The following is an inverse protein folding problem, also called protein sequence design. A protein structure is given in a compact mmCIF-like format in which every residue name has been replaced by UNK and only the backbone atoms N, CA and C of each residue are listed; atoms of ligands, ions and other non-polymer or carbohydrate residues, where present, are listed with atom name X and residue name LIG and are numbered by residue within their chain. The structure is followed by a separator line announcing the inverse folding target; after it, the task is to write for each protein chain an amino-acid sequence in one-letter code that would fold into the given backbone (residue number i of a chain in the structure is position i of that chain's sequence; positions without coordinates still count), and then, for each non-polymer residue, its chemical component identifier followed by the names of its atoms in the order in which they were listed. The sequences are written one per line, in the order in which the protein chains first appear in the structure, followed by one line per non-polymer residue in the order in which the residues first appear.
data_IF_280666102941
#
_entry.id   IF_280666102941
#
_cell.length_a   1.000
_cell.length_b   1.000
_cell.length_c   1.000
_cell.angle_alpha   90.00
_cell.angle_beta   90.00
_cell.angle_gamma   90.00
#
_symmetry.space_group_name_H-M   'P 1'
#
loop_
_entity.id
_entity.type
_entity.pdbx_description
1 polymer ?
#
# COMPACT_ATOMS: atom_id res chain seq x y z
N UNK A 1 -15.92 -33.45 -29.75
CA UNK A 1 -15.07 -32.64 -30.31
C UNK A 1 -15.57 -30.75 -29.62
N UNK A 2 -16.19 -31.03 -28.56
CA UNK A 2 -17.37 -29.55 -27.75
C UNK A 2 -16.29 -29.38 -26.94
N UNK A 3 -15.86 -30.05 -25.84
CA UNK A 3 -14.91 -30.15 -25.04
C UNK A 3 -13.35 -29.51 -25.08
N UNK A 4 -13.12 -29.57 -26.08
CA UNK A 4 -11.49 -28.97 -26.85
C UNK A 4 -11.78 -27.51 -26.86
N UNK A 5 -12.74 -27.39 -27.76
CA UNK A 5 -12.84 -26.00 -28.50
C UNK A 5 -13.10 -24.93 -27.09
N UNK A 6 -14.28 -25.34 -25.70
CA UNK A 6 -14.51 -24.50 -24.80
C UNK A 6 -13.23 -24.14 -23.95
N UNK A 7 -12.53 -25.55 -23.83
CA UNK A 7 -10.88 -24.94 -23.67
C UNK A 7 -9.91 -24.26 -24.07
N UNK A 8 -10.12 -24.30 -25.52
CA UNK A 8 -8.99 -23.46 -26.41
C UNK A 8 -9.71 -21.68 -26.25
N UNK A 9 -10.50 -21.87 -26.22
CA UNK A 9 -11.27 -20.08 -26.21
C UNK A 9 -10.99 -19.85 -24.49
N UNK A 10 -11.10 -20.32 -23.75
CA UNK A 10 -11.08 -20.02 -22.44
C UNK A 10 -9.22 -19.88 -22.02
N UNK A 11 -8.27 -20.87 -22.55
CA UNK A 11 -7.29 -20.49 -22.44
C UNK A 11 -6.50 -19.18 -23.35
N UNK A 12 -7.39 -18.47 -24.54
CA UNK A 12 -6.96 -17.92 -25.90
C UNK A 12 -7.04 -16.44 -24.56
N UNK A 13 -8.46 -16.31 -24.19
CA UNK A 13 -9.03 -15.25 -23.18
C UNK A 13 -8.44 -14.53 -21.91
N UNK A 14 -7.88 -15.81 -21.16
CA UNK A 14 -6.99 -15.97 -20.06
C UNK A 14 -6.13 -15.15 -19.88
N UNK A 15 -5.46 -15.84 -21.17
CA UNK A 15 -4.34 -14.89 -21.58
C UNK A 15 -4.10 -13.25 -22.27
N UNK A 16 -5.19 -13.23 -23.13
CA UNK A 16 -5.58 -11.86 -24.32
C UNK A 16 -5.77 -11.05 -22.93
N UNK A 17 -6.45 -10.93 -22.32
CA UNK A 17 -7.26 -9.83 -21.51
C UNK A 17 -6.37 -9.71 -20.57
N UNK A 18 -5.30 -9.61 -19.79
CA UNK A 18 -4.57 -9.12 -18.74
C UNK A 18 -3.40 -8.50 -19.64
N UNK A 19 -3.21 -9.15 -20.72
CA UNK A 19 -1.94 -8.54 -21.73
C UNK A 19 -2.63 -7.09 -22.12
N UNK A 20 -3.89 -7.04 -22.52
CA UNK A 20 -4.45 -5.98 -23.25
C UNK A 20 -4.77 -5.06 -21.76
N UNK A 21 -4.90 -5.07 -20.18
CA UNK A 21 -5.35 -4.71 -19.60
C UNK A 21 -3.59 -3.62 -19.32
N UNK A 22 -2.67 -4.69 -19.44
CA UNK A 22 -1.23 -4.22 -18.95
C UNK A 22 -0.46 -3.12 -19.91
N UNK A 23 -1.20 -3.16 -21.74
CA UNK A 23 -0.50 -2.21 -21.97
C UNK A 23 -1.73 -0.79 -21.96
N UNK A 24 -2.69 -0.69 -21.18
CA UNK A 24 -3.36 0.80 -20.94
C UNK A 24 -2.78 1.29 -19.88
N UNK A 25 -1.92 0.35 -19.20
CA UNK A 25 -1.02 0.87 -18.14
C UNK A 25 0.09 1.82 -18.78
N UNK A 26 0.46 1.94 -19.40
CA UNK A 26 0.91 2.69 -20.97
C UNK A 26 0.59 3.68 -21.57
N UNK A 27 -0.56 4.31 -21.21
CA UNK A 27 -1.37 5.13 -22.02
C UNK A 27 -1.27 6.09 -21.00
N UNK A 28 -1.46 7.55 -21.23
CA UNK A 28 -1.04 8.63 -20.46
C UNK A 28 -2.42 9.16 -19.24
N UNK A 29 -2.22 9.47 -18.11
CA UNK A 29 -2.75 9.14 -16.87
C UNK A 29 -4.14 10.30 -16.64
N UNK A 30 -4.59 10.49 -17.94
CA UNK A 30 -6.00 10.95 -18.07
C UNK A 30 -6.74 9.77 -19.15
N UNK A 31 -5.99 9.03 -19.97
CA UNK A 31 -6.67 8.22 -20.52
C UNK A 31 -6.55 6.89 -20.86
N UNK A 32 -5.83 6.52 -19.44
CA UNK A 32 -5.50 5.39 -19.13
C UNK A 32 -6.86 4.27 -18.49
N UNK A 33 -7.90 5.18 -17.37
CA UNK A 33 -9.03 4.80 -16.97
C UNK A 33 -9.58 4.42 -17.94
N UNK A 34 -9.92 5.53 -18.57
CA UNK A 34 -10.96 5.48 -19.99
C UNK A 34 -10.63 4.20 -20.92
N UNK A 35 -9.91 4.33 -21.45
CA UNK A 35 -9.15 3.06 -22.06
C UNK A 35 -9.39 1.67 -21.14
N UNK A 36 -9.38 1.29 -20.09
CA UNK A 36 -9.12 0.22 -19.35
C UNK A 36 -10.78 0.23 -19.46
N UNK A 37 -11.64 0.91 -18.90
CA UNK A 37 -13.39 1.00 -18.76
C UNK A 37 -13.48 0.30 -20.13
N UNK A 38 -13.16 1.03 -21.55
CA UNK A 38 -13.27 0.39 -22.57
C UNK A 38 -13.75 -1.05 -23.22
N UNK A 39 -12.22 -1.42 -22.67
CA UNK A 39 -11.30 -2.51 -22.94
C UNK A 39 -12.38 -3.31 -22.26
N UNK A 40 -12.62 -3.53 -20.75
CA UNK A 40 -13.75 -4.68 -19.98
C UNK A 40 -14.98 -4.53 -20.42
N UNK A 41 -16.15 -3.46 -20.79
CA UNK A 41 -17.34 -2.89 -21.33
C UNK A 41 -17.18 -3.79 -22.20
N UNK A 42 -16.24 -4.06 -23.56
CA UNK A 42 -15.99 -4.86 -24.62
C UNK A 42 -15.82 -6.15 -24.48
N UNK A 43 -15.40 -6.49 -23.35
CA UNK A 43 -14.72 -7.79 -22.84
C UNK A 43 -15.30 -8.50 -22.43
N UNK A 44 -16.35 -8.18 -21.39
CA UNK A 44 -17.58 -8.75 -20.44
C UNK A 44 -18.52 -9.74 -21.13
N UNK A 45 -18.72 -8.51 -22.95
CA UNK A 45 -19.77 -9.45 -23.24
C UNK A 45 -19.20 -10.73 -24.11
N UNK A 46 -18.11 -10.24 -24.72
CA UNK A 46 -17.40 -11.90 -25.37
C UNK A 46 -17.14 -12.78 -24.59
N UNK A 47 -16.51 -12.49 -23.27
CA UNK A 47 -16.44 -13.63 -22.20
C UNK A 47 -17.56 -14.44 -21.58
N UNK A 48 -18.76 -13.27 -22.06
CA UNK A 48 -20.26 -14.14 -20.99
C UNK A 48 -20.82 -14.56 -22.70
N UNK A 49 -20.25 -14.43 -23.44
CA UNK A 49 -20.67 -14.93 -24.73
C UNK A 49 -20.24 -16.15 -24.81
N UNK A 50 -18.63 -16.39 -24.88
CA UNK A 50 -18.06 -17.59 -25.04
C UNK A 50 -17.30 -18.54 -23.87
N UNK A 51 -17.94 -18.28 -22.51
CA UNK A 51 -17.49 -18.87 -21.76
C UNK A 51 -18.77 -18.89 -20.57
N UNK A 52 -19.71 -20.32 -20.52
CA UNK A 52 -20.48 -20.30 -20.41
C UNK A 52 -20.25 -20.33 -18.07
N UNK A 53 -20.87 -19.48 -17.66
CA UNK A 53 -20.84 -19.48 -15.94
C UNK A 53 -21.29 -21.02 -15.34
N UNK A 54 -20.64 -21.25 -14.60
CA UNK A 54 -21.18 -22.30 -13.92
C UNK A 54 -21.41 -21.76 -12.46
N UNK A 55 -22.76 -22.25 -11.97
CA UNK A 55 -23.55 -21.92 -11.07
C UNK A 55 -22.41 -22.24 -9.41
N UNK A 56 -21.75 -20.78 -8.83
CA UNK A 56 -21.78 -20.91 -7.94
C UNK A 56 -22.23 -21.09 -6.31
N UNK A 57 -21.32 -21.41 -5.42
CA UNK A 57 -21.72 -22.01 -3.99
C UNK A 57 -22.32 -20.90 -3.48
N UNK A 58 -23.53 -20.17 -3.89
CA UNK A 58 -23.69 -18.48 -3.27
C UNK A 58 -24.46 -19.04 -1.98
N UNK A 59 -23.85 -19.27 -0.85
CA UNK A 59 -24.13 -19.78 0.43
C UNK A 59 -24.32 -18.02 1.30
N UNK A 60 -25.41 -17.94 1.38
CA UNK A 60 -25.78 -16.32 2.52
C UNK A 60 -25.30 -14.78 1.53
N UNK A 61 -25.76 -15.17 0.29
CA UNK A 61 -25.06 -13.84 -0.18
C UNK A 61 -25.59 -12.45 -0.02
N UNK A 62 -26.79 -12.33 1.01
CA UNK A 62 -27.34 -11.07 1.28
C UNK A 62 -26.64 -10.99 2.74
N UNK A 63 -26.21 -11.74 3.31
CA UNK A 63 -25.46 -11.07 5.03
C UNK A 63 -24.35 -11.19 4.39
N UNK A 64 -23.35 -11.79 3.76
CA UNK A 64 -22.15 -11.33 3.03
C UNK A 64 -22.22 -9.87 2.28
N UNK A 65 -23.06 -9.50 1.57
CA UNK A 65 -23.40 -7.86 1.34
C UNK A 65 -24.04 -7.23 2.29
N UNK A 66 -24.55 -7.37 2.83
CA UNK A 66 -24.71 -6.37 4.17
C UNK A 66 -23.57 -6.30 5.48
N UNK A 67 -22.25 -7.41 5.32
CA UNK A 67 -21.11 -7.85 6.36
C UNK A 67 -19.92 -6.34 5.44
N UNK A 68 -19.60 -7.07 4.28
CA UNK A 68 -19.05 -6.12 3.58
C UNK A 68 -19.42 -5.28 3.16
N UNK A 69 -20.39 -4.78 2.81
CA UNK A 69 -20.92 -3.21 2.90
C UNK A 69 -20.83 -2.49 4.38
N UNK A 70 -21.14 -2.97 5.35
CA UNK A 70 -20.99 -1.90 6.43
C UNK A 70 -19.61 -2.35 7.05
N UNK A 71 -18.49 -2.95 6.70
CA UNK A 71 -16.98 -3.04 6.95
C UNK A 71 -16.30 -2.01 6.37
N UNK A 72 -16.74 -1.67 4.59
CA UNK A 72 -16.04 -0.72 3.89
C UNK A 72 -16.28 0.47 4.27
N UNK A 73 -18.08 0.70 4.94
CA UNK A 73 -18.45 1.74 5.00
C UNK A 73 -17.69 2.57 6.50
N UNK A 74 -17.95 1.16 7.76
CA UNK A 74 -17.20 1.93 8.70
C UNK A 74 -15.62 2.01 8.25
N UNK A 75 -14.90 1.30 7.43
CA UNK A 75 -13.32 1.96 7.20
C UNK A 75 -13.32 3.43 6.21
N UNK A 76 -14.12 3.60 5.60
CA UNK A 76 -14.30 5.29 4.65
C UNK A 76 -14.41 6.27 5.77
N UNK A 77 -15.63 5.84 6.83
CA UNK A 77 -16.00 7.02 7.97
C UNK A 77 -14.52 6.78 8.72
N UNK A 78 -14.03 6.18 9.26
CA UNK A 78 -12.88 6.04 10.14
C UNK A 78 -11.34 6.66 9.43
N UNK A 79 -11.13 6.45 7.97
CA UNK A 79 -10.51 7.24 7.37
C UNK A 79 -10.65 9.17 6.93
N UNK A 80 -11.96 8.85 6.75
CA UNK A 80 -12.48 10.45 6.97
C UNK A 80 -12.58 10.97 8.22
N UNK A 81 -12.78 10.27 9.37
CA UNK A 81 -12.96 11.14 10.35
C UNK A 81 -11.47 10.87 11.10
N UNK A 82 -10.33 10.60 10.60
CA UNK A 82 -8.83 11.08 10.65
C UNK A 82 -8.68 11.80 9.91
N UNK A 83 -8.97 12.67 8.99
CA UNK A 83 -8.47 14.09 8.91
C UNK A 83 -9.39 15.25 9.51
N UNK A 84 -10.23 15.00 10.64
CA UNK A 84 -10.30 15.45 11.70
C UNK A 84 -9.03 15.89 12.25
N UNK A 85 -7.64 15.05 12.33
CA UNK A 85 -6.59 14.87 13.59
C UNK A 85 -5.59 15.45 12.34
N UNK A 86 -5.66 14.92 11.18
CA UNK A 86 -4.46 14.98 10.09
C UNK A 86 -4.37 16.01 8.92
N UNK A 87 -6.16 16.85 9.28
CA UNK A 87 -6.44 17.63 8.26
C UNK A 87 -7.00 17.06 6.77
N UNK A 88 -7.59 17.85 5.93
CA UNK A 88 -8.39 17.79 4.83
C UNK A 88 -7.19 18.55 3.40
N UNK A 89 -7.20 17.79 2.62
CA UNK A 89 -6.68 18.32 1.27
C UNK A 89 -8.01 18.33 0.06
N UNK A 90 -7.32 19.14 -0.77
CA UNK A 90 -8.21 19.12 -2.17
C UNK A 90 -7.85 17.99 -3.22
N UNK A 91 -8.69 17.40 -3.84
CA UNK A 91 -8.46 15.95 -4.64
C UNK A 91 -7.75 16.57 -5.55
N UNK A 92 -6.69 15.57 -6.42
CA UNK A 92 -6.10 16.23 -6.93
C UNK A 92 -7.00 16.07 -8.52
N UNK A 93 -8.13 15.60 -8.28
CA UNK A 93 -8.77 16.05 -9.55
C UNK A 93 -9.93 16.48 -9.16
N UNK A 94 -10.73 17.92 -8.79
CA UNK A 94 -11.99 18.31 -8.55
C UNK A 94 -13.27 17.64 -9.41
N UNK A 95 -14.10 17.54 -8.37
CA UNK A 95 -15.10 17.23 -9.79
C UNK A 95 -16.12 18.18 -10.38
N UNK A 96 -16.02 17.84 -11.55
CA UNK A 96 -16.78 18.77 -12.81
C UNK A 96 -17.64 17.53 -13.24
N UNK A 97 -18.35 18.40 -14.02
CA UNK A 97 -19.31 17.25 -15.15
C UNK A 97 -18.04 16.23 -15.80
N UNK A 98 -17.06 17.29 -16.39
CA UNK A 98 -16.09 16.70 -17.46
C UNK A 98 -15.35 15.78 -16.85
N UNK A 99 -14.85 15.83 -15.26
CA UNK A 99 -13.83 15.27 -14.46
C UNK A 99 -14.87 13.72 -13.81
N UNK A 100 -16.05 13.96 -13.79
CA UNK A 100 -17.08 12.86 -13.83
C UNK A 100 -16.59 11.73 -14.58
N UNK A 101 -16.64 11.96 -16.48
CA UNK A 101 -17.32 11.14 -17.34
C UNK A 101 -15.73 10.90 -17.60
N UNK A 102 -15.06 11.69 -17.24
CA UNK A 102 -13.16 10.70 -17.66
C UNK A 102 -12.79 10.15 -16.38
N UNK A 103 -12.97 10.26 -15.42
CA UNK A 103 -11.99 9.46 -14.02
C UNK A 103 -13.06 8.80 -13.43
N UNK A 104 -14.54 9.72 -12.91
CA UNK A 104 -15.56 8.69 -11.89
C UNK A 104 -16.52 7.07 -12.69
N UNK A 105 -16.84 7.96 -13.73
CA UNK A 105 -17.63 7.02 -14.71
C UNK A 105 -16.85 5.60 -15.09
N UNK A 106 -15.66 6.40 -15.64
CA UNK A 106 -14.58 4.74 -16.04
C UNK A 106 -14.63 4.25 -14.87
N UNK A 107 -14.10 4.91 -13.56
CA UNK A 107 -13.77 3.89 -12.31
C UNK A 107 -15.12 2.60 -11.71
N UNK A 108 -16.00 3.65 -12.18
CA UNK A 108 -17.72 2.79 -12.03
C UNK A 108 -17.95 1.78 -12.31
N UNK A 109 -17.40 1.74 -14.15
CA UNK A 109 -17.36 0.82 -14.93
C UNK A 109 -16.66 -0.16 -14.87
N UNK A 110 -15.21 -0.12 -14.63
CA UNK A 110 -14.23 -1.15 -14.30
C UNK A 110 -14.36 -1.87 -12.92
N UNK A 111 -14.82 -1.21 -12.01
CA UNK A 111 -15.49 -1.53 -10.85
C UNK A 111 -16.25 -3.27 -11.02
N UNK A 112 -17.19 -2.47 -12.02
CA UNK A 112 -18.37 -3.87 -12.29
C UNK A 112 -18.20 -4.89 -13.19
N UNK A 113 -17.78 -4.27 -14.37
CA UNK A 113 -17.08 -5.54 -15.49
C UNK A 113 -15.69 -6.13 -15.18
N UNK A 114 -14.95 -5.31 -14.36
CA UNK A 114 -14.17 -6.28 -13.76
C UNK A 114 -14.38 -7.45 -12.55
N UNK A 115 -15.45 -7.22 -12.38
CA UNK A 115 -15.81 -8.54 -11.27
C UNK A 115 -16.89 -9.17 -12.36
N UNK A 116 -17.84 -8.42 -12.51
CA UNK A 116 -18.40 -9.28 -13.52
C UNK A 116 -17.67 -10.70 -14.25
N UNK A 117 -16.74 -10.54 -14.86
CA UNK A 117 -15.44 -10.65 -15.86
C UNK A 117 -14.64 -12.07 -14.58
N UNK A 118 -14.68 -11.53 -13.59
CA UNK A 118 -14.43 -12.69 -12.50
C UNK A 118 -14.94 -13.40 -12.07
N UNK A 119 -16.61 -13.12 -11.98
CA UNK A 119 -17.00 -13.93 -11.84
C UNK A 119 -17.73 -14.97 -12.77
N UNK A 120 -17.20 -15.24 -13.67
CA UNK A 120 -17.03 -15.64 -14.91
C UNK A 120 -16.03 -16.87 -14.65
N UNK A 121 -14.46 -16.27 -15.13
CA UNK A 121 -13.29 -16.93 -14.98
C UNK A 121 -13.32 -17.49 -13.70
N UNK A 122 -13.70 -17.45 -12.74
CA UNK A 122 -13.35 -18.64 -11.63
C UNK A 122 -14.43 -19.43 -11.32
N UNK A 123 -15.48 -19.11 -11.98
CA UNK A 123 -16.47 -20.27 -12.03
C UNK A 123 -16.09 -21.44 -12.86
N UNK A 124 -15.30 -21.44 -13.90
CA UNK A 124 -14.30 -22.31 -14.48
C UNK A 124 -13.73 -23.12 -13.91
N UNK A 125 -13.09 -23.23 -12.07
CA UNK A 125 -12.58 -24.09 -12.18
C UNK A 125 -10.88 -24.82 -12.49
N UNK A 126 -10.39 -23.77 -13.23
CA UNK A 126 -9.09 -24.12 -13.61
C UNK A 126 -7.81 -23.03 -13.33
N UNK A 127 -7.28 -23.10 -13.26
CA UNK A 127 -5.88 -22.64 -12.86
C UNK A 127 -5.39 -21.47 -13.88
N UNK A 128 -5.69 -21.51 -15.00
CA UNK A 128 -5.74 -20.01 -16.03
C UNK A 128 -6.61 -19.59 -16.02
N UNK A 129 -7.58 -19.74 -15.74
CA UNK A 129 -8.95 -18.77 -15.40
C UNK A 129 -8.78 -17.98 -14.11
N UNK A 130 -8.50 -18.61 -12.86
CA UNK A 130 -8.27 -18.82 -11.51
C UNK A 130 -7.01 -16.78 -11.48
N UNK A 131 -5.84 -17.88 -12.25
CA UNK A 131 -4.55 -16.54 -12.52
C UNK A 131 -5.06 -15.37 -13.47
N UNK A 132 -5.78 -15.94 -14.92
CA UNK A 132 -6.17 -14.49 -15.24
C UNK A 132 -7.17 -13.70 -14.56
N UNK A 133 -7.91 -14.06 -13.65
CA UNK A 133 -8.82 -13.27 -12.67
C UNK A 133 -8.29 -12.56 -11.73
N UNK A 134 -7.42 -12.76 -11.28
CA UNK A 134 -6.44 -12.24 -10.19
C UNK A 134 -5.48 -11.21 -10.99
N UNK A 135 -4.98 -11.55 -11.98
CA UNK A 135 -4.23 -10.40 -12.82
C UNK A 135 -5.52 -9.17 -13.12
N UNK A 136 -6.59 -9.71 -14.12
CA UNK A 136 -7.10 -8.71 -14.09
C UNK A 136 -7.45 -7.86 -13.57
N UNK A 137 -8.06 -8.06 -11.97
CA UNK A 137 -8.28 -7.52 -10.89
C UNK A 137 -7.32 -6.43 -10.40
N UNK A 138 -6.27 -7.14 -10.28
CA UNK A 138 -5.06 -6.65 -9.82
C UNK A 138 -4.88 -4.73 -10.88
N UNK A 139 -4.33 -5.67 -12.05
CA UNK A 139 -4.18 -4.27 -13.07
C UNK A 139 -5.45 -3.48 -13.25
N UNK A 140 -6.83 -3.64 -13.38
CA UNK A 140 -8.04 -2.72 -13.02
C UNK A 140 -7.95 -2.30 -11.68
N UNK A 141 -7.35 -2.33 -10.48
CA UNK A 141 -7.32 -2.05 -9.77
C UNK A 141 -5.76 -0.26 -9.49
N UNK A 142 -5.04 -0.95 -10.47
CA UNK A 142 -3.71 -0.09 -10.76
C UNK A 142 -4.43 1.07 -11.52
N UNK A 143 -5.03 0.69 -12.39
CA UNK A 143 -5.17 1.27 -13.83
C UNK A 143 -6.40 2.78 -13.45
N UNK A 144 -6.55 3.15 -11.98
CA UNK A 144 -6.86 3.91 -10.98
C UNK A 144 -5.85 5.29 -10.99
N UNK A 145 -4.64 4.33 -10.57
CA UNK A 145 -3.28 5.27 -9.85
C UNK A 145 -2.61 5.63 -11.60
N UNK A 146 -2.17 6.55 -11.22
CA UNK A 146 -1.27 7.20 -11.57
C UNK A 146 0.04 6.27 -12.81
N UNK A 147 -0.70 6.58 -13.87
CA UNK A 147 0.16 5.25 -14.88
C UNK A 147 1.92 4.86 -14.64
N UNK A 148 2.00 3.86 -14.97
CA UNK A 148 3.41 3.48 -14.67
C UNK A 148 4.52 4.34 -15.30
N UNK A 149 4.07 4.78 -16.82
CA UNK A 149 4.79 5.68 -17.36
C UNK A 149 5.25 7.08 -16.59
N UNK A 150 4.82 7.21 -15.82
CA UNK A 150 5.26 8.49 -14.42
C UNK A 150 6.35 7.52 -13.24
N UNK A 151 7.21 6.67 -13.63
CA UNK A 151 7.81 5.91 -12.49
C UNK A 151 9.16 6.45 -13.37
N UNK A 152 9.92 7.26 -12.66
CA UNK A 152 11.23 7.48 -13.26
C UNK A 152 12.26 7.57 -12.15
N UNK A 153 11.84 7.82 -10.80
CA UNK A 153 12.87 7.61 -9.90
C UNK A 153 12.08 6.70 -8.99
N UNK A 154 13.09 5.93 -8.20
CA UNK A 154 13.62 5.02 -6.88
C UNK A 154 12.50 5.32 -5.74
N UNK A 155 12.61 6.77 -5.10
CA UNK A 155 11.49 7.45 -4.60
C UNK A 155 9.62 7.18 -4.95
N UNK A 156 9.78 7.25 -6.03
CA UNK A 156 8.64 7.21 -6.96
C UNK A 156 7.89 6.04 -7.21
N UNK A 157 8.87 4.85 -7.40
CA UNK A 157 8.96 3.50 -7.49
C UNK A 157 8.30 2.71 -6.20
N UNK A 158 9.09 3.20 -5.20
CA UNK A 158 8.72 2.75 -3.73
C UNK A 158 7.47 2.77 -3.14
N UNK A 159 6.74 4.28 -3.68
CA UNK A 159 6.01 4.89 -2.88
C UNK A 159 4.80 4.35 -3.77
N UNK A 160 4.94 3.84 -5.60
CA UNK A 160 4.25 3.24 -6.45
C UNK A 160 3.69 2.18 -5.61
N UNK A 161 5.09 0.84 -5.56
CA UNK A 161 4.58 -0.49 -5.04
C UNK A 161 4.19 -0.39 -3.35
N UNK A 162 4.37 0.46 -2.55
CA UNK A 162 3.79 0.53 -1.36
C UNK A 162 2.00 1.11 -1.20
N UNK A 163 1.78 1.94 -1.55
CA UNK A 163 0.56 2.54 -1.85
C UNK A 163 0.03 2.23 -2.65
N UNK A 164 0.20 1.69 -3.72
CA UNK A 164 -1.16 1.04 -4.96
C UNK A 164 -0.42 -0.32 -5.08
N UNK A 165 0.42 -0.80 -5.41
CA UNK A 165 0.68 -2.62 -5.96
C UNK A 165 0.28 -3.11 -4.20
N UNK A 166 0.92 -3.03 -3.60
CA UNK A 166 0.37 -3.99 -2.93
C UNK A 166 -0.98 -3.80 -2.09
N UNK A 167 -1.83 -3.16 -1.56
CA UNK A 167 -2.77 -2.83 -1.68
C UNK A 167 -3.77 -3.86 -2.59
N UNK A 168 -3.36 -3.22 -4.02
CA UNK A 168 -3.82 -3.90 -4.53
C UNK A 168 -4.34 -6.17 -4.61
N UNK A 169 -2.85 -6.01 -4.37
CA UNK A 169 -2.69 -7.57 -4.91
C UNK A 169 -3.92 -7.55 -3.19
N UNK A 170 -3.64 -7.30 -1.88
CA UNK A 170 -4.56 -7.48 -0.74
C UNK A 170 -6.32 -7.40 -0.93
N UNK A 171 -6.29 -6.53 -1.68
CA UNK A 171 -7.82 -6.06 -2.28
C UNK A 171 -8.23 -7.46 -3.27
N UNK A 172 -7.65 -8.12 -3.89
CA UNK A 172 -7.81 -8.45 -5.17
C UNK A 172 -8.10 -10.20 -4.24
N UNK A 173 -7.14 -10.57 -3.59
CA UNK A 173 -7.36 -11.71 -2.35
C UNK A 173 -8.93 -12.02 -1.54
N UNK A 174 -8.46 -10.72 -1.29
CA UNK A 174 -10.35 -10.56 -0.67
C UNK A 174 -11.39 -10.73 -1.99
N UNK A 175 -11.62 -10.27 -2.83
CA UNK A 175 -12.36 -10.11 -3.70
C UNK A 175 -12.12 -11.73 -4.77
N UNK A 176 -11.53 -12.53 -4.75
CA UNK A 176 -10.44 -13.73 -4.82
C UNK A 176 -11.77 -14.79 -3.96
N UNK A 177 -11.70 -14.69 -2.62
CA UNK A 177 -12.40 -14.98 -1.55
C UNK A 177 -13.95 -15.14 -1.55
N UNK A 178 -14.49 -13.71 -1.78
CA UNK A 178 -15.73 -13.49 -1.59
C UNK A 178 -16.54 -13.52 -3.01
N UNK A 179 -16.24 -13.24 -4.51
CA UNK A 179 -16.85 -13.39 -4.84
C UNK A 179 -17.17 -15.00 -5.75
N UNK A 180 -16.56 -15.82 -5.51
CA UNK A 180 -17.21 -17.70 -5.75
C UNK A 180 -17.97 -18.13 -4.78
N UNK A 181 -17.82 -17.05 -3.15
CA UNK A 181 -18.77 -18.07 -2.11
C UNK A 181 -19.90 -17.36 -2.02
N UNK A 182 -19.92 -15.91 -2.35
CA UNK A 182 -21.00 -14.71 -2.01
C UNK A 182 -21.77 -14.15 -2.95
N UNK A 183 -20.67 -13.98 -4.61
CA UNK A 183 -21.21 -13.65 -5.65
C UNK A 183 -20.56 -12.50 -6.09
N UNK A 184 -20.36 -11.85 -6.83
CA UNK A 184 -19.96 -10.47 -7.70
C UNK A 184 -20.50 -9.39 -6.80
N UNK A 185 -21.89 -9.50 -6.22
CA UNK A 185 -23.02 -8.60 -5.69
C UNK A 185 -22.03 -7.50 -4.43
N UNK A 186 -21.50 -8.71 -3.69
CA UNK A 186 -20.61 -8.28 -2.65
C UNK A 186 -19.62 -7.51 -2.85
N UNK A 187 -18.67 -8.37 -3.45
CA UNK A 187 -17.76 -7.48 -3.80
C UNK A 187 -17.80 -5.60 -4.66
N UNK A 188 -18.84 -5.62 -6.09
CA UNK A 188 -19.15 -4.74 -6.36
C UNK A 188 -19.66 -3.83 -5.27
N UNK A 189 -19.89 -3.76 -4.22
CA UNK A 189 -20.81 -3.16 -3.04
C UNK A 189 -19.35 -2.34 -2.35
N UNK A 190 -18.38 -3.20 -2.24
CA UNK A 190 -17.33 -2.86 -0.96
C UNK A 190 -16.61 -2.50 -2.02
N UNK A 191 -16.22 -2.26 -3.18
CA UNK A 191 -15.74 -1.90 -4.05
C UNK A 191 -16.16 -0.36 -4.04
N UNK A 192 -17.47 -0.13 -4.61
CA UNK A 192 -17.92 0.89 -5.07
C UNK A 192 -17.92 1.73 -3.28
N UNK A 193 -18.25 1.23 -2.40
CA UNK A 193 -18.16 2.34 -0.76
C UNK A 193 -16.42 2.66 -1.27
N UNK A 194 -15.58 1.74 -0.74
CA UNK A 194 -14.20 2.23 -1.05
C UNK A 194 -13.58 3.17 -1.70
N UNK A 195 -14.47 3.37 -3.22
CA UNK A 195 -13.93 3.96 -4.46
C UNK A 195 -14.78 5.77 -4.27
N UNK A 196 -15.95 5.39 -4.23
CA UNK A 196 -16.55 6.99 -4.64
C UNK A 196 -16.46 7.83 -3.66
N UNK A 197 -16.41 7.69 -2.42
CA UNK A 197 -16.03 8.74 -1.26
C UNK A 197 -15.24 9.61 -1.55
N UNK A 198 -14.30 9.08 -2.01
CA UNK A 198 -12.36 9.67 -2.74
C UNK A 198 -12.77 10.41 -4.06
N UNK A 199 -13.50 9.83 -5.08
CA UNK A 199 -13.82 10.76 -5.78
C UNK A 199 -15.17 11.79 -5.99
N UNK A 200 -16.26 11.63 -5.07
CA UNK A 200 -16.95 12.28 -5.11
C UNK A 200 -17.05 13.56 -3.67
N UNK A 201 -16.29 13.42 -2.93
CA UNK A 201 -15.94 14.06 -1.65
C UNK A 201 -14.74 15.45 -2.22
N UNK A 202 -15.05 16.18 -2.16
CA UNK A 202 -14.44 17.64 -2.68
C UNK A 202 -12.94 17.82 -1.70
N UNK A 203 -13.30 16.57 -1.02
CA UNK A 203 -12.19 17.11 0.41
C UNK A 203 -11.58 15.66 1.08
N UNK A 204 -10.38 15.12 0.63
CA UNK A 204 -9.99 13.98 1.11
C UNK A 204 -8.60 14.15 2.53
N UNK A 205 -9.19 13.41 3.28
CA UNK A 205 -7.93 13.20 4.35
C UNK A 205 -6.64 13.17 3.90
N UNK A 206 -5.75 14.10 5.04
CA UNK A 206 -4.33 14.37 4.41
C UNK A 206 -3.36 13.94 5.29
N UNK A 207 -3.65 12.36 5.05
CA UNK A 207 -2.76 11.07 6.01
C UNK A 207 -1.69 11.15 5.38
N UNK A 208 -0.90 11.27 5.91
CA UNK A 208 0.76 11.26 5.89
C UNK A 208 0.63 9.39 4.77
N UNK A 209 1.55 9.30 3.87
CA UNK A 209 1.09 8.26 3.03
C UNK A 209 1.66 6.84 3.05
N UNK A 210 2.56 7.14 4.19
CA UNK A 210 2.74 5.30 4.84
C UNK A 210 1.83 4.87 5.31
N UNK A 211 0.95 5.79 6.15
CA UNK A 211 -0.08 4.97 7.07
C UNK A 211 -0.81 4.80 5.99
N UNK A 212 -1.37 5.69 5.00
CA UNK A 212 -2.34 5.44 4.07
C UNK A 212 -2.35 4.08 3.46
N UNK A 213 -1.02 3.69 2.66
CA UNK A 213 -0.35 2.29 2.26
C UNK A 213 -0.97 1.19 3.09
N UNK A 214 -0.39 1.71 4.58
CA UNK A 214 -0.39 0.18 5.60
C UNK A 214 -1.99 0.33 6.04
N UNK A 215 -2.53 1.47 6.14
CA UNK A 215 -3.97 1.14 6.10
C UNK A 215 -5.46 0.16 4.84
N UNK A 216 -4.83 0.55 3.85
CA UNK A 216 -4.98 0.35 2.63
C UNK A 216 -4.57 -1.21 2.34
N UNK A 217 -3.62 -1.75 2.74
CA UNK A 217 -2.92 -3.37 2.54
C UNK A 217 -3.29 -3.45 3.57
N UNK A 218 -3.75 -3.50 4.89
CA UNK A 218 -3.93 -4.10 6.08
C UNK A 218 -5.49 -4.68 5.81
N UNK A 219 -6.51 -3.75 5.79
CA UNK A 219 -7.93 -3.82 6.20
C UNK A 219 -8.03 -4.76 5.33
N UNK A 220 -8.40 -4.48 3.88
CA UNK A 220 -8.98 -6.13 3.00
C UNK A 220 -8.51 -7.23 4.05
N UNK A 221 -7.68 -7.48 3.98
CA UNK A 221 -7.08 -8.40 5.51
C UNK A 221 -8.08 -9.08 6.09
N UNK A 222 -8.04 -7.84 7.20
CA UNK A 222 -9.29 -8.05 8.19
C UNK A 222 -10.72 -7.92 8.21
N UNK A 223 -10.90 -7.77 6.90
CA UNK A 223 -12.45 -7.95 5.90
C UNK A 223 -12.41 -9.85 5.59
N UNK A 224 -11.46 -9.93 4.92
CA UNK A 224 -11.26 -11.29 4.70
C UNK A 224 -11.30 -12.64 6.25
N UNK A 225 -10.95 -11.62 7.01
CA UNK A 225 -10.14 -12.65 8.39
C UNK A 225 -11.47 -13.20 9.34
N UNK A 226 -12.26 -11.58 9.07
CA UNK A 226 -13.71 -11.13 9.84
C UNK A 226 -14.85 -11.92 9.05
N UNK A 227 -15.01 -12.05 7.69
CA UNK A 227 -16.21 -12.68 7.04
C UNK A 227 -15.99 -14.22 7.31
N UNK A 228 -14.83 -15.18 6.83
CA UNK A 228 -13.69 -15.84 7.33
C UNK A 228 -14.36 -16.66 8.63
N UNK A 229 -14.13 -15.87 9.65
CA UNK A 229 -14.81 -16.48 11.44
C UNK A 229 -16.17 -16.22 11.31
N UNK A 230 -16.91 -15.76 10.46
CA UNK A 230 -18.68 -15.64 10.38
C UNK A 230 -19.07 -16.56 9.96
N UNK A 231 -18.73 -17.18 8.90
CA UNK A 231 -19.38 -17.92 7.90
C UNK A 231 -18.29 -19.60 7.70
N UNK A 232 -17.17 -19.11 8.10
CA UNK A 232 -16.25 -20.79 7.96
C UNK A 232 -16.37 -20.94 9.42
N UNK A 233 -17.61 -21.84 9.32
CA UNK A 233 -17.55 -23.51 10.77
C UNK A 233 -18.28 -24.37 10.00
N UNK A 234 -17.37 -25.30 9.68
CA UNK A 234 -17.67 -26.69 9.03
C UNK A 234 -18.28 -26.63 7.82
N UNK A 235 -17.43 -26.83 6.79
CA UNK A 235 -17.53 -28.09 5.57
C UNK A 235 -16.21 -28.01 4.90
N UNK A 236 -15.50 -29.37 5.53
CA UNK A 236 -14.46 -29.74 4.55
C UNK A 236 -14.62 -30.45 3.29
N UNK A 237 -14.42 -29.41 2.03
CA UNK A 237 -13.48 -30.33 1.51
C UNK A 237 -12.38 -29.05 0.51
N UNK A 238 -11.20 -29.43 0.52
CA UNK A 238 -10.20 -28.41 -0.49
C UNK A 238 -9.74 -27.21 -0.51
N UNK A 239 -8.64 -26.46 0.39
CA UNK A 239 -7.35 -26.31 0.19
C UNK A 239 -6.52 -26.26 1.18
N UNK A 240 -5.64 -27.52 1.80
CA UNK A 240 -5.25 -27.23 3.49
C UNK A 240 -4.04 -26.26 2.90
N UNK A 241 -3.07 -26.17 2.01
CA UNK A 241 -2.29 -25.00 1.98
C UNK A 241 -2.82 -23.96 1.95
N UNK A 242 -3.62 -23.43 1.64
CA UNK A 242 -4.24 -22.03 1.92
C UNK A 242 -4.68 -20.91 2.43
N UNK A 243 -5.07 -22.53 3.68
CA UNK A 243 -5.54 -22.10 5.45
C UNK A 243 -4.24 -21.70 6.24
N UNK A 244 -3.30 -22.14 5.86
CA UNK A 244 -1.81 -22.26 6.71
C UNK A 244 -1.34 -20.80 5.69
N UNK A 245 -0.96 -20.45 4.96
CA UNK A 245 -0.83 -19.85 4.37
C UNK A 245 -1.61 -18.13 4.32
N UNK A 246 -3.07 -18.61 4.91
CA UNK A 246 -4.05 -17.42 5.23
C UNK A 246 -3.63 -16.84 7.00
N UNK A 247 -3.62 -17.84 7.17
CA UNK A 247 -3.45 -17.76 9.02
C UNK A 247 -2.03 -17.16 9.39
N UNK A 248 -1.12 -17.54 8.53
CA UNK A 248 0.25 -16.82 8.95
C UNK A 248 0.38 -15.40 8.35
N UNK A 249 -0.31 -15.25 6.98
CA UNK A 249 -0.67 -13.55 6.75
C UNK A 249 -1.39 -13.24 7.68
N UNK A 250 -2.32 -13.46 8.33
CA UNK A 250 -3.19 -12.75 9.32
C UNK A 250 -2.86 -12.28 10.48
N UNK A 251 -1.75 -13.33 11.29
CA UNK A 251 -0.60 -13.11 12.13
C UNK A 251 0.53 -12.31 11.72
N UNK A 252 0.66 -11.94 10.72
CA UNK A 252 2.09 -11.30 9.96
C UNK A 252 1.06 -10.28 9.85
N UNK A 253 0.22 -9.88 9.60
CA UNK A 253 -0.99 -8.53 8.94
C UNK A 253 -1.51 -7.76 10.54
N UNK A 254 -1.42 -8.62 11.87
CA UNK A 254 -1.89 -8.18 13.06
C UNK A 254 -0.90 -7.49 13.50
N UNK A 255 0.29 -8.69 12.94
CA UNK A 255 1.69 -7.53 13.69
C UNK A 255 1.75 -6.10 13.47
N UNK A 256 1.77 -6.46 12.03
CA UNK A 256 1.67 -4.57 11.24
C UNK A 256 0.64 -4.20 11.62
N UNK A 257 -0.08 -4.43 11.60
CA UNK A 257 -1.83 -3.65 11.91
C UNK A 257 -1.24 -2.86 14.05
N UNK A 258 -0.97 -4.12 14.79
CA UNK A 258 -0.42 -3.46 16.13
C UNK A 258 1.10 -2.42 15.48
N UNK A 259 2.02 -2.58 14.89
CA UNK A 259 2.77 -1.65 14.42
C UNK A 259 2.39 -0.40 14.38
N UNK A 260 1.62 -0.02 12.84
CA UNK A 260 0.44 0.31 12.69
C UNK A 260 0.18 1.24 13.61
N UNK A 261 -0.91 0.65 14.79
CA UNK A 261 -1.30 1.74 15.59
C UNK A 261 -0.49 2.09 16.67
N UNK A 262 0.72 1.48 16.58
CA UNK A 262 2.06 2.13 17.83
C UNK A 262 2.04 3.56 16.94
N UNK A 263 2.20 3.44 15.65
CA UNK A 263 3.03 4.28 14.73
C UNK A 263 1.97 5.67 14.80
N UNK A 264 0.63 5.47 14.92
CA UNK A 264 -0.73 6.41 14.65
C UNK A 264 -1.24 7.18 16.15
N UNK A 265 -1.06 6.12 17.43
CA UNK A 265 -0.91 6.64 18.69
C UNK A 265 -0.14 7.80 18.44
N UNK A 266 0.75 8.22 17.68
CA UNK A 266 1.44 9.72 17.97
C UNK A 266 2.21 9.68 18.93
N UNK A 267 3.20 8.61 19.50
CA UNK A 267 4.04 8.17 20.50
C UNK A 267 5.24 7.63 19.75
N UNK A 268 5.43 7.84 18.39
CA UNK A 268 6.43 7.72 17.89
C UNK A 268 7.29 8.93 17.85
N UNK A 269 8.12 9.45 18.65
CA UNK A 269 9.28 10.33 18.60
C UNK A 269 10.28 9.62 17.71
N UNK A 270 10.31 8.84 16.79
CA UNK A 270 11.26 7.94 16.26
C UNK A 270 11.48 8.25 14.77
N UNK A 271 12.69 8.45 14.05
CA UNK A 271 12.82 8.63 12.82
C UNK A 271 13.82 7.42 12.58
N UNK A 272 14.19 6.99 11.21
CA UNK A 272 15.52 6.18 10.36
C UNK A 272 15.95 7.27 9.28
N UNK A 273 17.27 6.95 9.50
CA UNK A 273 18.13 7.57 8.15
C UNK A 273 19.15 6.05 8.00
N UNK A 274 19.42 5.84 6.74
CA UNK A 274 20.17 5.49 5.84
C UNK A 274 22.44 6.48 6.17
N UNK A 275 22.97 5.28 6.53
CA UNK A 275 24.42 6.05 7.18
C UNK A 275 25.21 5.96 5.61
N UNK A 276 25.40 7.59 4.97
CA UNK A 276 26.67 7.30 3.87
C UNK A 276 27.65 7.51 4.13
N UNK A 277 28.44 7.97 5.12
CA UNK A 277 29.78 7.77 5.24
C UNK A 277 30.12 6.69 6.12
N UNK A 278 31.66 6.98 6.10
CA UNK A 278 32.73 6.31 7.46
C UNK A 278 32.79 6.89 8.45
N UNK A 279 32.30 8.46 9.31
CA UNK A 279 32.30 9.49 10.10
C UNK A 279 32.73 8.68 11.08
N UNK A 280 31.39 7.38 11.21
CA UNK A 280 31.31 6.66 12.75
C UNK A 280 31.52 5.10 12.60
N UNK A 281 32.42 4.96 11.47
CA UNK A 281 32.99 3.67 11.47
C UNK A 281 33.13 3.10 12.88
N UNK A 282 32.81 1.48 13.02
CA UNK A 282 33.73 1.14 14.51
C UNK A 282 32.36 1.14 15.13
N UNK A 283 31.40 1.72 15.07
CA UNK A 283 29.87 1.79 16.01
C UNK A 283 28.83 1.84 14.83
N UNK A 284 28.89 2.77 14.15
CA UNK A 284 28.18 2.17 12.59
C UNK A 284 28.50 2.59 11.52
N UNK A 285 28.22 1.51 10.69
CA UNK A 285 28.79 1.30 9.27
C UNK A 285 28.50 2.38 8.59
N UNK A 286 29.30 2.56 6.82
CA UNK A 286 28.19 3.07 6.30
C UNK A 286 27.14 1.68 5.70
N UNK A 287 25.92 2.53 5.43
CA UNK A 287 24.86 1.16 4.65
C UNK A 287 24.13 0.96 5.54
N UNK A 288 24.31 0.88 7.15
CA UNK A 288 23.89 0.49 8.10
C UNK A 288 22.18 1.68 8.65
N UNK A 289 21.46 0.99 8.78
CA UNK A 289 20.33 2.29 9.01
C UNK A 289 20.39 2.55 10.62
N UNK A 290 19.78 3.78 10.76
CA UNK A 290 19.88 4.45 11.82
C UNK A 290 18.66 4.72 12.46
N UNK A 291 18.03 4.26 13.97
CA UNK A 291 17.07 4.64 13.96
C UNK A 291 17.11 5.51 15.24
N UNK A 292 16.58 7.08 15.28
CA UNK A 292 17.12 7.81 16.32
C UNK A 292 15.71 8.27 16.85
N UNK A 293 15.11 8.33 18.16
CA UNK A 293 14.35 9.28 18.98
C UNK A 293 14.09 10.71 18.76
N UNK A 294 13.07 11.07 17.98
CA UNK A 294 13.07 12.62 17.95
C UNK A 294 13.09 13.52 19.47
N UNK A 295 14.69 14.36 19.54
CA UNK A 295 14.21 15.58 20.14
C UNK A 295 13.42 15.91 20.54
N UNK A 296 13.08 15.60 21.67
CA UNK A 296 11.81 16.82 22.45
C UNK A 296 12.78 17.91 23.63
N UNK A 297 12.73 17.21 24.74
CA UNK A 297 13.67 18.18 25.78
C UNK A 297 14.47 17.26 26.57
N UNK A 298 14.76 16.01 26.95
CA UNK A 298 15.15 15.32 27.65
C UNK A 298 16.45 15.44 27.74
N UNK A 299 17.38 15.81 28.80
CA UNK A 299 18.83 16.30 28.75
C UNK A 299 19.68 14.79 28.11
N UNK A 300 20.54 15.81 26.82
CA UNK A 300 21.76 14.46 26.55
C UNK A 300 22.73 14.48 26.83
N UNK A 301 23.07 13.60 27.40
CA UNK A 301 24.67 12.99 28.11
C UNK A 301 25.47 12.96 27.08
N UNK A 302 26.65 13.31 27.68
CA UNK A 302 28.47 13.06 27.25
C UNK A 302 28.25 11.21 27.05
N UNK A 303 28.39 11.06 25.31
CA UNK A 303 28.82 9.64 25.19
C UNK A 303 27.52 9.21 23.89
N UNK A 304 26.76 10.22 24.37
CA UNK A 304 25.36 9.85 23.23
C UNK A 304 25.58 10.21 21.78
N UNK A 305 24.92 9.09 20.76
CA UNK A 305 25.16 9.41 19.65
C UNK A 305 23.58 10.30 19.21
N UNK A 306 23.67 11.45 18.24
CA UNK A 306 22.58 12.22 18.51
C UNK A 306 22.94 12.36 16.89
N UNK A 307 21.64 12.62 15.76
CA UNK A 307 20.81 13.22 15.16
C UNK A 307 21.23 14.02 15.00
N UNK A 308 21.65 16.04 14.18
CA UNK A 308 21.78 16.89 14.21
C UNK A 308 22.00 17.60 12.37
N UNK A 309 21.59 18.45 12.17
CA UNK A 309 21.02 19.58 11.28
C UNK A 309 22.43 20.68 11.36
N UNK A 310 23.13 20.46 10.78
CA UNK A 310 24.25 21.84 10.83
C UNK A 310 24.67 22.02 9.01
N UNK A 311 24.17 23.64 8.59
CA UNK A 311 24.32 24.15 7.50
C UNK A 311 23.67 23.20 6.23
N UNK A 312 22.63 22.83 6.29
CA UNK A 312 21.43 21.35 6.07
C UNK A 312 22.25 20.27 5.69
N UNK A 313 23.23 20.33 5.94
CA UNK A 313 23.84 18.90 6.26
C UNK A 313 23.42 17.76 7.61
N UNK A 314 22.66 16.74 7.28
CA UNK A 314 22.03 15.96 8.53
C UNK A 314 23.48 15.05 8.49
N UNK A 315 23.85 15.36 10.09
CA UNK A 315 25.17 14.82 10.45
C UNK A 315 24.87 13.98 11.74
N UNK A 316 25.85 12.63 12.18
CA UNK A 316 25.40 11.71 12.84
C UNK A 316 26.75 11.16 13.66
N UNK A 317 26.68 12.16 14.90
CA UNK A 317 28.26 11.96 15.69
C UNK A 317 27.98 11.68 17.07
N UNK A 318 28.89 11.30 17.65
CA UNK A 318 29.00 11.08 19.58
C UNK A 318 28.78 12.73 19.90
N UNK A 319 28.38 12.41 20.91
CA UNK A 319 28.42 13.63 21.87
C UNK A 319 29.96 13.68 22.58
N UNK A 320 30.49 14.39 22.70
CA UNK A 320 32.11 14.09 23.53
C UNK A 320 32.59 15.24 24.90
N UNK A 321 31.36 16.30 24.43
CA UNK A 321 31.07 16.91 25.99
C UNK A 321 30.08 17.95 25.86
N UNK A 322 29.24 18.62 27.16
CA UNK A 322 28.42 19.08 27.01
C UNK A 322 28.23 20.43 28.02
N UNK A 323 28.20 21.37 27.70
CA UNK A 323 27.82 22.99 28.34
C UNK A 323 26.80 23.40 28.46
N UNK A 324 26.87 24.11 29.59
CA UNK A 324 25.74 25.12 29.46
C UNK A 324 26.80 26.84 29.31
N UNK A 325 26.13 27.25 28.64
CA UNK A 325 26.83 29.17 28.43
C UNK A 325 25.83 29.75 28.13
N UNK A 326 25.55 31.16 28.80
CA UNK A 326 25.40 31.74 28.70
C UNK A 326 23.70 31.49 28.51
N UNK A 327 23.40 30.58 29.24
CA UNK A 327 22.04 29.79 29.67
C UNK A 327 21.32 28.96 28.47
N UNK A 328 22.25 28.86 27.23
CA UNK A 328 21.62 27.87 26.46
C UNK A 328 22.78 26.77 26.93
N UNK A 329 22.47 25.28 26.10
CA UNK A 329 22.85 24.18 26.23
C UNK A 329 23.74 24.23 24.88
N UNK A 330 25.21 24.06 25.10
CA UNK A 330 26.07 23.84 23.51
C UNK A 330 26.61 22.31 23.43
N UNK A 331 26.39 21.58 22.65
CA UNK A 331 27.05 20.35 22.55
C UNK A 331 28.00 19.67 21.53
N UNK A 332 29.17 19.50 21.90
CA UNK A 332 30.70 19.52 21.38
C UNK A 332 30.40 17.61 20.79
N UNK A 333 30.49 17.41 19.31
CA UNK A 333 30.33 16.33 18.71
C UNK A 333 31.47 15.89 18.16
N UNK A 334 32.11 14.90 17.83
CA UNK A 334 32.46 14.28 17.24
C UNK A 334 32.77 12.45 16.44
N UNK A 335 32.95 12.37 15.39
CA UNK A 335 32.60 10.88 14.62
C UNK A 335 33.97 10.23 15.48
N UNK A 336 33.03 9.00 15.77
CA UNK A 336 33.71 7.80 16.55
C UNK A 336 35.43 7.30 15.30
N UNK A 337 34.89 7.73 14.12
CA UNK A 337 36.44 7.10 13.32
C UNK A 337 37.30 8.78 13.01
N UNK A 338 36.49 9.53 13.38
CA UNK A 338 37.69 10.77 13.70
C UNK A 338 38.45 11.17 14.44
N UNK A 339 39.51 11.70 14.59
CA UNK A 339 40.83 12.09 15.24
C UNK A 339 40.59 13.34 16.10
N UNK A 340 39.43 14.02 14.99
CA UNK A 340 39.28 15.68 15.83
C UNK A 340 37.97 15.59 16.46
N UNK A 341 37.81 16.40 17.35
CA UNK A 341 36.85 16.89 17.15
C UNK A 341 35.91 17.77 16.38
N UNK A 342 34.62 17.85 15.91
CA UNK A 342 34.06 18.53 15.25
C UNK A 342 34.22 20.53 15.33
N UNK A 343 34.20 21.41 13.81
CA UNK A 343 34.01 22.40 14.34
C UNK A 343 33.02 23.24 14.70
N UNK A 344 33.00 23.55 16.40
CA UNK A 344 32.23 24.61 16.80
C UNK A 344 31.43 23.88 17.78
N UNK A 345 30.03 23.97 18.14
CA UNK A 345 28.87 23.32 19.35
C UNK A 345 27.59 23.27 17.88
N UNK A 346 26.82 22.27 18.56
CA UNK A 346 25.59 22.05 18.43
C UNK A 346 24.11 22.76 19.31
N UNK A 347 23.45 23.29 18.69
CA UNK A 347 22.35 23.81 19.60
C UNK A 347 21.15 23.01 19.90
N UNK A 348 20.32 23.13 20.68
CA UNK A 348 19.46 22.06 21.08
C UNK A 348 18.38 22.10 19.75
N UNK A 349 18.72 23.48 19.29
CA UNK A 349 17.62 23.99 17.72
C UNK A 349 18.20 22.82 16.19
N UNK A 350 19.14 22.41 16.73
CA UNK A 350 19.89 21.90 15.59
C UNK A 350 19.42 20.19 15.53
N UNK A 351 19.31 20.04 17.03
CA UNK A 351 19.39 18.42 17.47
C UNK A 351 17.63 17.86 16.35
N UNK A 352 18.27 17.57 16.01
CA UNK A 352 17.08 16.10 15.46
C UNK A 352 16.65 15.08 15.76
N UNK A 353 16.77 14.08 16.75
CA UNK A 353 17.23 13.36 18.07
C UNK A 353 18.36 12.50 18.27
N UNK A 354 18.09 11.57 19.44
CA UNK A 354 18.99 10.77 19.95
C UNK A 354 19.36 9.13 19.30
N UNK A 355 20.33 8.69 18.10
CA UNK A 355 20.03 7.10 18.23
C UNK A 355 19.93 6.30 19.12
N UNK A 356 18.95 5.11 19.17
CA UNK A 356 18.62 4.17 19.72
C UNK A 356 19.20 3.07 19.60
N UNK A 357 19.27 2.86 17.77
CA UNK A 357 19.23 1.39 16.95
C UNK A 357 20.06 1.35 16.28
N UNK A 358 21.09 0.39 15.83
CA UNK A 358 21.26 0.51 14.63
C UNK A 358 21.13 -1.10 13.78
N UNK A 359 20.40 -1.22 12.44
CA UNK A 359 20.00 -1.97 11.73
C UNK A 359 21.67 -2.37 10.31
N UNK A 360 22.38 -3.24 10.78
CA UNK A 360 23.35 -3.58 10.18
C UNK A 360 22.70 -3.63 8.31
N UNK A 361 23.49 -3.06 7.40
CA UNK A 361 23.56 -4.04 5.95
C UNK A 361 22.18 -3.43 5.29
N UNK A 362 21.03 -2.69 5.89
CA UNK A 362 19.90 -2.59 5.41
C UNK A 362 19.39 -1.68 4.71
N UNK A 363 20.64 -0.70 5.08
CA UNK A 363 20.66 0.86 3.90
C UNK A 363 21.60 0.72 2.26
N UNK A 364 22.03 -0.29 2.11
CA UNK A 364 22.54 -1.09 0.95
C UNK A 364 21.91 -0.58 0.03
N UNK A 365 20.88 -1.10 -0.57
CA UNK A 365 19.92 -1.44 -1.59
C UNK A 365 19.15 0.48 -1.63
N UNK A 366 19.30 1.50 -0.72
CA UNK A 366 19.53 2.89 -0.86
C UNK A 366 20.40 3.58 -1.36
N UNK A 367 21.76 2.95 -0.57
CA UNK A 367 22.81 3.53 -1.51
C UNK A 367 23.40 2.83 -3.00
N UNK A 368 22.97 1.57 -3.33
CA UNK A 368 23.25 1.29 -4.51
C UNK A 368 21.79 1.97 -5.79
N UNK A 369 20.50 2.27 -5.31
CA UNK A 369 20.22 3.01 -5.91
C UNK A 369 20.16 4.13 -6.09
N UNK A 370 20.40 5.67 -4.83
CA UNK A 370 21.47 6.59 -5.26
C UNK A 370 22.25 6.75 -5.80
N UNK A 371 23.87 5.51 -6.19
CA UNK A 371 24.76 5.98 -6.89
C UNK A 371 24.27 5.44 -8.15
N UNK A 372 23.41 4.94 -8.93
CA UNK A 372 22.37 4.81 -10.23
C UNK A 372 22.24 5.68 -11.02
N UNK A 373 22.06 6.84 -10.06
CA UNK A 373 21.06 8.46 -10.92
C UNK A 373 22.42 9.80 -9.95
N UNK A 374 23.29 9.00 -9.78
CA UNK A 374 25.23 10.15 -9.47
C UNK A 374 25.21 9.84 -10.90
#
# INVERSE_FOLDING_TARGET
MTVSADKSRLYVISAALPVLLFAALFVPMGNAGLAAAVILAIAYPTVALLIKKRPLLSIRSREALLVCSASAALFVTILFLSGLYFGFKSPAVPLTLDNFFVYTLPSVIIVIFAELIRNILISQESTPAAISSYAVGVLSELLFTAGIAGITTAESLVSFVGNYFLPAITLNLLYGYLSPRYGATSVIAFRLIMLLPFELIPYTPALPELIFAFVRLIFPLLVYSFVRSLYEKRRRVAHRSFALFSNIITALFALVAVAIMMLLSCRFSFGALVVGSESMSGAIEKGDVIVYKSYGREPIAEGEVIVFDKEGVRTIHRVDDVQQIDGEMRYYTKGDANEERDTGYVTESEIVGTVIHRLPAIGYPTLMIDSLFD
#
